data_IF_348008488952
#
_entry.id   IF_348008488952
#
_cell.length_a   1.000
_cell.length_b   1.000
_cell.length_c   1.000
_cell.angle_alpha   90.00
_cell.angle_beta   90.00
_cell.angle_gamma   90.00
#
_symmetry.space_group_name_H-M   'P 1'
#
loop_
_entity.id
_entity.type
_entity.pdbx_description
1 polymer ?
#
# COMPACT_ATOMS: atom_id res chain seq x y z
N UNK A 1 11.06 17.98 31.07
CA UNK A 1 10.57 17.17 30.25
C UNK A 1 9.72 16.20 31.01
N UNK A 2 8.70 15.93 30.40
CA UNK A 2 7.37 14.99 30.69
C UNK A 2 7.56 13.93 30.92
N UNK A 3 7.56 12.41 31.51
CA UNK A 3 7.86 11.32 31.64
C UNK A 3 7.39 10.72 30.89
N UNK A 4 7.87 9.14 30.38
CA UNK A 4 6.91 8.55 29.25
C UNK A 4 5.51 8.07 29.84
N UNK A 5 5.24 8.07 30.68
CA UNK A 5 4.35 7.85 31.21
C UNK A 5 3.33 9.07 30.93
N UNK A 6 3.27 10.22 31.24
CA UNK A 6 2.78 11.38 31.17
C UNK A 6 2.64 11.64 29.38
N UNK A 7 3.60 11.78 28.67
CA UNK A 7 3.70 11.50 27.62
C UNK A 7 1.85 10.71 26.74
N UNK A 8 1.83 9.69 27.35
CA UNK A 8 1.01 8.53 26.94
C UNK A 8 -0.40 8.88 27.80
N UNK A 9 -0.77 9.26 28.55
CA UNK A 9 -1.54 9.77 29.12
C UNK A 9 -2.30 11.06 28.26
N UNK A 10 -1.35 12.01 27.89
CA UNK A 10 -1.67 13.27 27.47
C UNK A 10 -2.28 12.51 25.84
N UNK A 11 -1.69 11.82 25.17
CA UNK A 11 -1.76 11.53 24.24
C UNK A 11 -3.29 10.35 24.11
N UNK A 12 -3.58 9.30 25.47
CA UNK A 12 -4.94 8.88 25.46
C UNK A 12 -5.66 9.85 25.93
N UNK A 13 -5.60 10.93 26.63
CA UNK A 13 -6.59 11.73 26.93
C UNK A 13 -7.37 12.61 25.80
N UNK A 14 -6.29 13.17 24.97
CA UNK A 14 -6.79 13.51 23.77
C UNK A 14 -7.53 13.21 22.18
N UNK A 15 -7.30 11.61 22.42
CA UNK A 15 -8.05 11.21 22.10
C UNK A 15 -9.35 10.68 22.15
N UNK A 16 -9.88 10.46 23.94
CA UNK A 16 -10.72 9.78 23.97
C UNK A 16 -12.05 10.71 24.14
N UNK A 17 -11.78 12.35 24.43
CA UNK A 17 -12.81 13.33 24.04
C UNK A 17 -13.41 13.22 22.15
N UNK A 18 -12.71 12.80 21.22
CA UNK A 18 -13.23 12.58 20.29
C UNK A 18 -13.74 11.43 19.39
N UNK A 19 -13.81 10.59 20.06
CA UNK A 19 -13.86 9.23 19.17
C UNK A 19 -15.30 8.67 20.35
N UNK A 20 -16.21 8.73 20.85
CA UNK A 20 -17.37 8.49 21.15
C UNK A 20 -18.33 8.27 20.33
N UNK A 21 -17.93 6.64 19.81
CA UNK A 21 -19.08 6.08 18.77
C UNK A 21 -18.71 4.44 18.76
N UNK A 22 -19.27 3.35 19.07
CA UNK A 22 -19.09 2.16 19.15
C UNK A 22 -18.52 1.79 17.82
N UNK A 23 -17.29 1.23 18.06
CA UNK A 23 -16.44 0.22 17.02
C UNK A 23 -16.16 -1.43 17.75
N UNK A 24 -17.13 -1.83 17.73
CA UNK A 24 -17.12 -3.40 18.09
C UNK A 24 -15.64 -3.81 17.81
N UNK A 25 -15.42 -4.01 19.06
CA UNK A 25 -13.75 -4.52 19.17
C UNK A 25 -13.95 -6.32 18.69
N UNK A 26 -12.99 -6.54 17.80
CA UNK A 26 -11.95 -7.76 17.28
C UNK A 26 -12.22 -8.43 18.39
N UNK A 27 -12.71 -9.84 18.67
CA UNK A 27 -12.14 -10.98 19.50
C UNK A 27 -10.57 -10.70 19.84
N UNK A 28 -10.67 -11.00 21.21
CA UNK A 28 -9.18 -10.89 21.64
C UNK A 28 -8.22 -12.58 21.33
N UNK A 29 -9.17 -13.07 20.41
CA UNK A 29 -8.21 -14.75 20.58
C UNK A 29 -7.89 -14.23 18.60
N UNK A 30 -7.07 -13.37 18.09
CA UNK A 30 -6.94 -13.85 16.50
C UNK A 30 -6.10 -14.96 16.51
N UNK A 31 -6.38 -15.94 16.06
CA UNK A 31 -5.28 -16.76 15.87
C UNK A 31 -4.31 -16.14 14.57
N UNK A 32 -3.23 -16.19 14.61
CA UNK A 32 -1.99 -15.40 14.44
C UNK A 32 -1.01 -15.35 14.51
N UNK A 33 0.08 -14.90 13.51
CA UNK A 33 1.70 -14.51 14.17
C UNK A 33 2.06 -13.61 13.98
N UNK A 34 2.48 -13.63 15.61
CA UNK A 34 2.68 -12.15 16.07
C UNK A 34 4.40 -12.10 16.48
N UNK A 35 4.54 -10.73 16.06
CA UNK A 35 6.19 -10.28 16.11
C UNK A 35 6.11 -9.04 16.55
N UNK A 36 7.25 -8.70 17.61
CA UNK A 36 7.29 -7.39 17.99
C UNK A 36 5.99 -6.66 18.92
N UNK A 37 5.52 -7.87 19.68
CA UNK A 37 4.39 -7.62 20.42
C UNK A 37 4.22 -6.51 21.65
N UNK A 38 4.04 -5.47 21.82
CA UNK A 38 4.48 -4.42 22.65
C UNK A 38 3.16 -3.84 23.19
N UNK A 39 2.75 -3.93 24.46
CA UNK A 39 1.76 -3.41 24.89
C UNK A 39 0.64 -2.21 25.21
N UNK A 40 1.90 -1.28 24.54
CA UNK A 40 1.56 -0.29 24.05
C UNK A 40 1.22 0.45 22.59
N UNK A 41 0.87 -0.92 21.97
CA UNK A 41 0.64 -0.81 20.35
C UNK A 41 -0.30 -1.21 20.29
N UNK A 42 -1.24 -0.72 19.42
CA UNK A 42 -2.72 -1.76 18.67
C UNK A 42 -2.48 -2.73 17.35
N UNK A 43 -2.72 -3.92 17.15
CA UNK A 43 -2.10 -5.24 16.73
C UNK A 43 -3.82 -5.54 15.34
N UNK A 44 -3.92 -5.44 13.95
CA UNK A 44 -4.69 -6.38 13.70
C UNK A 44 -4.16 -7.00 12.83
N UNK A 45 -4.97 -8.40 12.68
CA UNK A 45 -4.76 -9.41 11.32
C UNK A 45 -4.79 -9.24 10.04
N UNK A 46 -4.15 -9.28 9.26
CA UNK A 46 -3.97 -9.03 8.02
C UNK A 46 -4.16 -10.25 7.17
N UNK A 47 -5.63 -10.50 7.01
CA UNK A 47 -6.45 -11.62 6.70
C UNK A 47 -5.88 -12.66 6.51
N UNK A 48 -5.75 -13.32 5.46
CA UNK A 48 -5.04 -14.81 5.66
C UNK A 48 -3.86 -15.28 5.71
N UNK A 49 -3.42 -13.77 5.41
CA UNK A 49 -1.67 -14.30 5.93
C UNK A 49 -1.35 -14.53 7.16
N UNK A 50 -2.47 -14.35 8.04
CA UNK A 50 -2.29 -14.43 9.80
C UNK A 50 -1.28 -13.42 10.02
N UNK A 51 -0.85 -12.72 9.45
CA UNK A 51 -0.13 -11.70 10.35
C UNK A 51 -0.72 -10.59 11.33
N UNK A 52 -0.46 -10.78 12.67
CA UNK A 52 -1.10 -9.46 13.20
C UNK A 52 0.23 -8.23 13.41
N UNK A 53 -0.10 -7.39 12.50
CA UNK A 53 0.73 -6.09 11.94
C UNK A 53 0.35 -4.75 12.83
N UNK A 54 0.74 -3.97 13.20
CA UNK A 54 0.80 -2.99 13.51
C UNK A 54 -0.06 -1.89 12.78
N UNK A 55 -1.28 -1.37 13.47
CA UNK A 55 -2.30 -0.61 12.79
C UNK A 55 -1.72 1.17 12.07
N UNK A 56 -0.10 1.00 12.34
CA UNK A 56 0.05 2.26 11.83
C UNK A 56 1.76 1.23 11.03
N UNK A 57 2.25 1.27 9.67
CA UNK A 57 2.97 0.80 8.90
C UNK A 57 3.67 1.79 8.79
N UNK A 58 4.97 1.32 8.95
CA UNK A 58 6.40 2.40 8.10
C UNK A 58 6.47 2.53 6.88
N UNK A 59 6.08 3.36 5.77
CA UNK A 59 6.71 3.86 4.99
C UNK A 59 8.35 4.06 4.85
N UNK A 60 8.42 3.39 3.43
CA UNK A 60 10.06 3.16 3.35
C UNK A 60 10.46 4.51 2.14
N UNK A 61 9.84 5.50 1.48
CA UNK A 61 10.52 6.98 0.93
C UNK A 61 11.13 7.10 1.11
N UNK A 62 11.12 7.28 2.54
CA UNK A 62 12.14 8.41 3.21
C UNK A 62 13.33 7.29 3.81
N UNK A 63 13.10 6.06 3.78
CA UNK A 63 14.39 5.50 4.87
C UNK A 63 15.20 5.77 3.40
N UNK A 64 16.73 5.10 3.87
CA UNK A 64 17.64 5.18 3.43
C UNK A 64 19.22 4.76 4.65
N UNK A 65 20.73 4.03 3.98
CA UNK A 65 21.32 3.62 5.28
C UNK A 65 21.88 5.20 6.27
N UNK A 66 21.90 6.40 5.38
CA UNK A 66 22.35 7.34 5.98
C UNK A 66 20.57 8.09 6.89
N UNK A 67 19.74 7.37 6.73
CA UNK A 67 18.21 7.86 7.58
C UNK A 67 17.44 6.95 7.97
N UNK A 68 18.34 5.35 9.17
CA UNK A 68 17.41 4.63 9.04
C UNK A 68 17.10 4.77 10.49
N UNK A 69 17.92 5.41 11.39
CA UNK A 69 17.83 5.37 12.97
C UNK A 69 16.62 5.70 13.88
N UNK A 70 16.18 6.29 12.79
CA UNK A 70 14.47 6.82 13.49
C UNK A 70 13.71 5.50 13.65
N UNK A 71 13.58 4.03 13.15
CA UNK A 71 12.96 3.56 12.18
C UNK A 71 13.29 2.19 13.55
N UNK A 72 14.64 2.05 14.10
CA UNK A 72 14.98 1.63 15.05
C UNK A 72 14.30 1.54 16.46
N UNK A 73 13.91 3.29 16.40
CA UNK A 73 13.38 3.63 17.74
C UNK A 73 11.38 3.22 17.31
N UNK A 74 11.17 3.26 16.05
CA UNK A 74 9.98 2.91 16.05
C UNK A 74 9.47 0.64 16.06
N UNK A 75 10.94 0.23 16.12
CA UNK A 75 10.71 -1.10 16.37
C UNK A 75 10.81 -1.31 18.20
N UNK A 76 11.30 -0.23 18.33
CA UNK A 76 11.02 -0.48 19.62
C UNK A 76 9.96 -0.14 20.53
N UNK A 77 9.14 0.77 19.64
CA UNK A 77 8.15 1.08 20.15
C UNK A 77 6.56 0.05 19.81
N UNK A 78 7.17 -0.52 19.28
CA UNK A 78 6.17 -2.04 18.80
C UNK A 78 5.89 -1.94 17.20
N UNK A 79 5.92 -1.27 16.76
CA UNK A 79 6.14 -1.03 15.06
C UNK A 79 6.82 -2.70 14.45
N UNK A 80 5.74 -3.25 13.46
CA UNK A 80 6.24 -4.77 13.34
C UNK A 80 5.79 -4.84 11.80
N UNK A 81 5.08 -3.42 11.02
CA UNK A 81 5.09 -4.03 9.64
C UNK A 81 6.38 -2.74 8.92
N UNK A 82 6.86 -3.34 7.61
CA UNK A 82 7.93 -2.39 6.80
C UNK A 82 7.61 -2.33 5.32
N UNK A 83 7.00 -1.58 5.01
CA UNK A 83 6.29 -1.35 3.55
C UNK A 83 7.72 -0.89 2.81
N UNK A 84 8.72 -1.73 2.09
CA UNK A 84 9.67 -1.10 0.58
C UNK A 84 9.04 -1.29 -0.74
N UNK A 85 10.38 -0.75 -1.34
CA UNK A 85 10.19 -1.07 -2.55
C UNK A 85 11.73 -0.68 -3.46
N UNK A 86 11.87 -1.77 -4.33
CA UNK A 86 13.08 -1.79 -5.29
C UNK A 86 13.10 0.05 -5.75
N UNK A 87 12.06 1.29 -6.63
CA UNK A 87 12.52 2.13 -6.47
C UNK A 87 12.41 3.05 -5.82
N UNK A 88 12.34 2.99 -4.47
CA UNK A 88 12.43 4.15 -3.37
C UNK A 88 13.68 3.93 -3.08
N UNK A 89 14.45 5.69 -3.85
CA UNK A 89 15.75 5.96 -3.59
C UNK A 89 16.57 4.91 -4.54
N UNK A 90 16.32 4.00 -5.34
CA UNK A 90 17.12 2.71 -6.39
C UNK A 90 17.83 2.40 -5.22
N UNK A 91 17.08 1.63 -4.50
CA UNK A 91 17.08 0.34 -3.58
C UNK A 91 17.71 0.70 -2.21
N UNK A 92 17.88 2.25 -2.04
CA UNK A 92 18.67 2.51 -0.96
C UNK A 92 17.66 1.96 0.45
N UNK A 93 16.21 2.45 0.28
CA UNK A 93 15.05 1.79 1.63
C UNK A 93 15.11 0.67 1.87
N UNK A 94 15.52 -0.63 0.57
CA UNK A 94 15.95 -1.88 1.21
C UNK A 94 17.14 -2.15 2.10
N UNK A 95 17.96 -1.29 1.78
CA UNK A 95 19.45 -1.31 2.30
C UNK A 95 19.63 -0.67 3.79
N UNK A 96 18.45 0.48 3.47
CA UNK A 96 17.98 1.20 5.26
C UNK A 96 17.73 0.31 5.95
N UNK A 97 16.38 -0.96 5.52
CA UNK A 97 15.86 -1.47 6.24
C UNK A 97 16.60 -3.20 6.68
N UNK A 98 17.73 -3.16 5.60
CA UNK A 98 18.81 -4.34 6.26
C UNK A 98 19.30 -3.88 7.61
N UNK A 99 19.81 -2.37 7.21
CA UNK A 99 20.60 -2.23 8.70
C UNK A 99 19.50 -1.99 10.14
N UNK A 100 18.14 -1.81 9.29
CA UNK A 100 16.97 -1.95 11.06
C UNK A 100 17.54 -3.52 10.98
N UNK A 101 16.95 -4.28 10.21
CA UNK A 101 16.82 -5.56 10.73
C UNK A 101 17.64 -6.18 11.13
N UNK A 102 19.04 -6.31 10.96
CA UNK A 102 20.25 -6.46 11.21
C UNK A 102 20.36 -5.85 12.96
N UNK A 103 19.89 -4.65 12.84
CA UNK A 103 20.32 -4.16 14.40
C UNK A 103 19.21 -4.60 15.50
N UNK A 104 18.12 -5.39 15.06
CA UNK A 104 16.60 -5.68 16.08
C UNK A 104 16.15 -6.95 15.83
N UNK A 105 16.91 -7.94 14.52
CA UNK A 105 16.41 -9.19 14.34
C UNK A 105 15.51 -9.11 12.95
N UNK A 106 15.24 -10.42 12.46
CA UNK A 106 14.55 -10.47 11.34
C UNK A 106 13.06 -11.32 11.65
N UNK A 107 13.20 -11.44 12.72
CA UNK A 107 12.13 -12.15 13.42
C UNK A 107 10.98 -11.46 14.29
N UNK A 108 11.48 -9.85 14.50
CA UNK A 108 10.64 -8.88 14.93
C UNK A 108 10.12 -8.47 14.17
N UNK A 109 10.25 -8.17 13.04
CA UNK A 109 9.52 -7.41 11.49
C UNK A 109 8.49 -8.45 10.27
N UNK A 110 7.45 -7.57 9.91
CA UNK A 110 7.43 -8.44 8.24
C UNK A 110 7.65 -7.28 7.39
N UNK A 111 7.98 -7.80 6.54
CA UNK A 111 9.00 -7.03 5.35
C UNK A 111 8.20 -7.43 4.22
N UNK A 112 7.45 -6.64 3.73
CA UNK A 112 6.95 -6.34 2.17
C UNK A 112 7.86 -5.16 1.75
N UNK A 113 8.43 -5.87 0.37
CA UNK A 113 8.62 -5.16 -0.76
C UNK A 113 7.79 -5.53 -1.92
N UNK A 114 8.18 -4.84 -3.19
CA UNK A 114 6.79 -4.41 -4.42
C UNK A 114 7.65 -5.06 -5.97
N UNK A 115 7.49 -5.51 -7.00
CA UNK A 115 8.23 -5.51 -8.02
C UNK A 115 8.01 -4.07 -8.65
N UNK A 116 8.54 -2.87 -8.58
CA UNK A 116 8.30 -1.81 -9.05
C UNK A 116 8.64 -1.73 -10.75
N UNK A 117 8.90 -2.37 -11.39
CA UNK A 117 9.00 -1.90 -12.58
C UNK A 117 8.44 -2.38 -13.61
N UNK A 118 7.46 -3.70 -13.24
CA UNK A 118 6.91 -4.78 -13.71
C UNK A 118 5.93 -3.89 -14.88
N UNK A 119 4.81 -2.82 -14.17
CA UNK A 119 4.14 -2.56 -14.88
C UNK A 119 4.38 -1.13 -15.71
N UNK A 120 5.70 -0.50 -15.64
CA UNK A 120 6.33 0.04 -16.41
C UNK A 120 6.83 -0.66 -17.94
N UNK A 121 7.35 -1.66 -17.39
CA UNK A 121 7.83 -2.26 -18.57
C UNK A 121 6.69 -2.92 -19.18
N UNK A 122 5.46 -3.12 -19.26
CA UNK A 122 4.61 -3.76 -19.72
C UNK A 122 3.91 -2.42 -20.55
N UNK A 123 4.12 -1.45 -20.11
CA UNK A 123 3.56 0.09 -20.92
C UNK A 123 4.54 0.09 -22.21
N UNK A 124 5.47 0.25 -21.79
CA UNK A 124 6.86 0.98 -22.53
C UNK A 124 6.98 -0.51 -23.60
N UNK A 125 6.71 -1.51 -22.96
CA UNK A 125 7.01 -3.26 -24.82
C UNK A 125 5.61 -2.91 -25.10
N UNK A 126 4.33 -2.47 -24.45
CA UNK A 126 3.29 -1.91 -26.09
C UNK A 126 3.55 -0.81 -26.41
N UNK A 127 3.72 0.30 -25.41
CA UNK A 127 4.65 2.02 -26.38
C UNK A 127 4.91 1.63 -27.19
N UNK A 128 6.23 1.11 -27.46
CA UNK A 128 7.08 0.34 -28.49
C UNK A 128 6.75 -0.33 -30.10
N UNK A 129 5.24 -1.18 -29.58
CA UNK A 129 4.30 -1.81 -30.81
C UNK A 129 3.78 -0.48 -30.93
N UNK A 130 3.00 -0.02 -30.36
CA UNK A 130 1.73 1.04 -30.80
C UNK A 130 3.20 1.97 -31.63
N UNK A 131 3.87 2.52 -31.34
CA UNK A 131 4.44 3.56 -32.21
C UNK A 131 4.95 2.93 -33.74
N UNK A 132 5.34 1.79 -33.61
CA UNK A 132 5.32 1.33 -34.94
C UNK A 132 4.62 1.05 -35.70
N UNK A 133 2.73 1.22 -35.79
CA UNK A 133 1.93 1.01 -36.27
C UNK A 133 1.66 2.40 -37.33
N UNK A 134 0.64 2.12 -37.97
CA UNK A 134 0.18 3.04 -39.43
C UNK A 134 -0.45 4.19 -38.34
N UNK A 135 -0.77 5.48 -38.74
CA UNK A 135 -1.42 6.06 -37.75
C UNK A 135 -2.73 6.38 -37.80
N UNK A 136 -3.67 5.61 -39.34
CA UNK A 136 -4.87 5.01 -39.04
C UNK A 136 -5.42 4.10 -37.88
N UNK A 137 -4.55 2.92 -37.97
CA UNK A 137 -4.37 2.36 -36.76
C UNK A 137 -4.07 2.94 -35.10
N UNK A 138 -2.89 3.48 -34.91
CA UNK A 138 -3.00 4.32 -33.44
C UNK A 138 -4.75 5.33 -33.43
N UNK A 139 -4.84 5.83 -34.75
CA UNK A 139 -5.77 6.55 -34.38
C UNK A 139 -7.33 5.48 -33.64
N UNK A 140 -7.48 4.94 -34.17
CA UNK A 140 -8.63 3.63 -33.91
C UNK A 140 -8.37 3.08 -32.46
N UNK A 141 -6.64 2.77 -31.98
CA UNK A 141 -6.71 2.50 -30.49
C UNK A 141 -6.42 3.61 -29.79
N UNK A 142 -6.48 4.73 -29.85
CA UNK A 142 -6.41 5.56 -28.66
C UNK A 142 -7.78 6.02 -28.22
N UNK A 143 -9.10 6.23 -29.56
CA UNK A 143 -10.28 5.82 -29.90
C UNK A 143 -10.76 4.77 -28.14
N UNK A 144 -10.28 3.86 -28.52
CA UNK A 144 -10.78 2.63 -27.50
C UNK A 144 -9.82 3.10 -26.29
N UNK A 145 -9.21 3.56 -25.97
CA UNK A 145 -8.50 3.65 -25.18
C UNK A 145 -9.32 4.44 -24.10
N UNK A 146 -9.18 5.68 -24.88
CA UNK A 146 -10.75 7.11 -24.56
C UNK A 146 -12.17 6.41 -23.97
N UNK A 147 -12.57 5.44 -24.56
CA UNK A 147 -14.17 4.65 -24.32
C UNK A 147 -13.91 3.95 -23.51
N UNK A 148 -12.30 3.07 -23.40
CA UNK A 148 -12.50 2.11 -22.06
C UNK A 148 -12.32 2.83 -20.45
N UNK A 149 -11.73 4.11 -20.60
CA UNK A 149 -11.45 4.66 -19.40
C UNK A 149 -12.61 5.50 -19.34
N UNK A 150 -12.95 5.71 -20.11
CA UNK A 150 -14.74 6.64 -19.58
C UNK A 150 -15.72 5.33 -18.99
N UNK A 151 -15.53 4.46 -19.65
CA UNK A 151 -16.58 3.39 -19.02
C UNK A 151 -16.20 2.93 -18.12
N UNK A 152 -14.91 2.79 -17.52
CA UNK A 152 -14.34 1.75 -16.23
C UNK A 152 -14.65 2.73 -15.24
N UNK A 153 -15.17 3.78 -14.84
CA UNK A 153 -15.82 4.24 -13.78
C UNK A 153 -14.31 5.07 -12.45
N UNK A 154 -13.22 4.84 -13.69
CA UNK A 154 -11.43 5.24 -12.85
C UNK A 154 -11.91 6.79 -12.81
N UNK A 155 -12.59 7.49 -14.06
CA UNK A 155 -12.42 8.68 -13.87
C UNK A 155 -13.72 9.76 -13.31
N UNK A 156 -14.49 8.89 -12.18
CA UNK A 156 -15.45 9.30 -11.50
C UNK A 156 -14.84 10.08 -10.47
N UNK A 157 -15.37 11.64 -10.17
CA UNK A 157 -15.47 12.22 -8.93
C UNK A 157 -14.93 11.88 -7.84
N UNK A 158 -13.62 12.34 -7.49
CA UNK A 158 -13.02 11.91 -5.94
C UNK A 158 -12.66 10.62 -6.29
N UNK A 159 -12.75 9.77 -6.94
CA UNK A 159 -12.14 7.99 -7.14
C UNK A 159 -10.83 8.34 -7.66
N UNK A 160 -10.35 9.31 -8.48
CA UNK A 160 -9.20 9.29 -8.33
C UNK A 160 -8.86 10.68 -7.73
N UNK A 161 -7.74 11.03 -6.45
CA UNK A 161 -7.71 11.98 -6.04
C UNK A 161 -6.57 12.97 -6.34
N UNK A 162 -6.31 12.98 -7.34
CA UNK A 162 -4.69 13.20 -8.09
C UNK A 162 -3.77 13.56 -7.20
N UNK A 163 -3.34 11.86 -6.77
CA UNK A 163 -2.13 11.99 -5.58
C UNK A 163 -1.28 12.26 -5.70
N UNK A 164 -0.39 12.31 -7.49
CA UNK A 164 0.68 12.63 -8.01
C UNK A 164 0.47 12.91 -9.44
N UNK A 165 1.48 13.91 -10.16
CA UNK A 165 1.10 14.56 -11.26
C UNK A 165 0.61 13.92 -12.90
N UNK A 166 0.75 12.47 -12.47
CA UNK A 166 1.64 11.66 -13.69
C UNK A 166 0.20 10.80 -13.79
N UNK A 167 -0.31 10.67 -12.54
CA UNK A 167 -1.53 9.58 -12.67
C UNK A 167 -2.75 9.34 -13.34
N UNK A 168 -3.15 10.17 -14.11
CA UNK A 168 -4.07 10.02 -15.17
C UNK A 168 -3.14 9.32 -16.08
N UNK A 169 -1.31 9.93 -16.90
CA UNK A 169 -1.14 9.37 -17.70
C UNK A 169 -0.63 8.05 -17.28
N UNK A 170 -0.31 7.49 -16.70
CA UNK A 170 -0.51 6.42 -15.86
C UNK A 170 -1.20 5.45 -16.11
N UNK A 171 -2.48 5.73 -16.13
CA UNK A 171 -3.90 5.09 -16.15
C UNK A 171 -4.41 4.91 -17.45
N UNK A 172 -3.70 6.27 -18.69
CA UNK A 172 -3.91 6.22 -20.09
C UNK A 172 -2.51 4.87 -20.46
N UNK A 173 -1.51 5.25 -20.29
CA UNK A 173 -0.83 3.58 -20.52
C UNK A 173 -0.79 2.61 -20.18
N UNK A 174 -1.98 2.52 -18.84
CA UNK A 174 -2.19 0.77 -18.94
C UNK A 174 -2.97 0.44 -19.47
N UNK A 175 -4.25 1.43 -19.60
CA UNK A 175 -5.34 1.45 -20.62
C UNK A 175 -4.93 0.64 -22.25
N UNK A 176 -4.00 1.80 -22.69
CA UNK A 176 -3.31 1.75 -23.72
C UNK A 176 -2.64 0.05 -23.94
N UNK A 177 -1.85 -0.22 -22.97
CA UNK A 177 -1.66 -1.45 -22.79
C UNK A 177 -2.52 -2.72 -22.92
N UNK A 178 -3.47 -2.57 -22.09
CA UNK A 178 -5.10 -3.17 -21.85
C UNK A 178 -5.29 -3.57 -23.37
N UNK A 179 -5.59 -2.45 -24.21
CA UNK A 179 -6.34 -2.53 -25.91
C UNK A 179 -5.69 -3.21 -26.47
N UNK A 180 -4.18 -2.94 -26.49
CA UNK A 180 -2.72 -3.16 -27.27
C UNK A 180 -2.41 -5.23 -27.01
N UNK A 181 -2.91 -5.17 -25.88
CA UNK A 181 -2.67 -6.80 -25.16
C UNK A 181 -3.61 -7.47 -26.25
N UNK A 182 -4.72 -7.01 -26.43
CA UNK A 182 -5.88 -7.83 -26.72
C UNK A 182 -5.75 -7.78 -28.60
N UNK A 183 -4.75 -7.30 -29.42
CA UNK A 183 -4.57 -7.02 -30.50
C UNK A 183 -2.79 -8.05 -30.60
N UNK A 184 -1.87 -7.21 -30.18
CA UNK A 184 -0.82 -7.31 -29.96
C UNK A 184 -0.10 -8.26 -29.09
N UNK A 185 -0.92 -8.58 -28.22
CA UNK A 185 -0.07 -9.40 -27.20
C UNK A 185 0.79 -10.68 -27.31
N UNK A 186 0.24 -11.60 -28.67
CA UNK A 186 1.71 -12.50 -29.32
C UNK A 186 3.06 -12.11 -29.76
N UNK A 187 3.10 -10.57 -29.34
CA UNK A 187 4.30 -10.23 -30.14
C UNK A 187 5.44 -9.87 -28.84
N UNK A 188 4.90 -9.91 -27.91
CA UNK A 188 5.69 -9.87 -26.03
C UNK A 188 6.26 -11.24 -25.84
N UNK A 189 7.21 -11.51 -25.56
CA UNK A 189 7.73 -13.27 -24.40
C UNK A 189 7.14 -12.82 -23.17
N UNK A 190 6.33 -12.59 -22.94
CA UNK A 190 5.84 -12.64 -21.73
C UNK A 190 6.83 -13.92 -20.75
N UNK A 191 7.30 -14.64 -21.08
CA UNK A 191 8.00 -15.55 -19.86
C UNK A 191 9.50 -14.71 -19.44
N UNK A 192 9.81 -14.09 -20.46
CA UNK A 192 11.16 -13.30 -20.07
C UNK A 192 10.47 -11.57 -19.71
N UNK A 193 9.99 -11.15 -20.18
CA UNK A 193 9.49 -9.94 -19.93
C UNK A 193 8.89 -9.62 -18.64
N UNK A 194 7.60 -10.54 -18.21
CA UNK A 194 6.98 -10.53 -16.88
C UNK A 194 7.32 -11.72 -15.64
N UNK A 195 7.78 -12.60 -16.12
CA UNK A 195 7.53 -13.83 -14.92
C UNK A 195 9.40 -13.14 -14.90
N UNK A 196 10.22 -13.49 -15.72
CA UNK A 196 11.73 -13.65 -15.11
C UNK A 196 12.16 -12.08 -14.63
N UNK A 197 11.53 -11.00 -14.96
CA UNK A 197 11.63 -9.89 -14.37
C UNK A 197 10.92 -9.63 -13.01
N UNK A 198 10.00 -10.59 -12.84
CA UNK A 198 9.32 -10.57 -11.18
C UNK A 198 10.59 -11.51 -10.73
N UNK A 199 11.08 -12.68 -10.77
CA UNK A 199 11.91 -13.30 -10.12
C UNK A 199 13.52 -12.47 -10.15
N UNK A 200 14.02 -12.11 -10.98
CA UNK A 200 15.17 -11.00 -10.75
C UNK A 200 14.92 -9.96 -9.87
N UNK A 201 13.54 -9.35 -9.87
CA UNK A 201 13.63 -8.16 -8.89
C UNK A 201 13.37 -8.67 -7.71
N UNK A 202 12.66 -9.96 -7.08
CA UNK A 202 12.76 -10.21 -5.99
C UNK A 202 14.24 -10.39 -5.14
N UNK A 203 15.25 -11.52 -6.19
CA UNK A 203 16.57 -11.79 -6.10
C UNK A 203 17.19 -10.89 -5.95
N UNK A 204 16.69 -9.26 -6.23
CA UNK A 204 17.58 -7.96 -6.20
C UNK A 204 17.29 -7.82 -4.95
N UNK A 205 15.99 -7.41 -4.08
CA UNK A 205 15.62 -6.77 -3.24
C UNK A 205 16.13 -8.08 -1.65
N UNK A 206 15.96 -9.37 -2.33
CA UNK A 206 16.60 -10.25 -1.27
C UNK A 206 18.03 -9.93 -0.85
N UNK A 207 19.30 -9.64 -1.96
CA UNK A 207 20.27 -8.87 -1.42
C UNK A 207 20.63 -8.14 -1.20
N UNK A 208 19.44 -6.95 -1.13
CA UNK A 208 20.23 -5.19 -0.19
C UNK A 208 19.07 -5.20 1.22
N UNK A 209 18.29 -6.54 1.24
CA UNK A 209 17.73 -6.42 2.26
C UNK A 209 18.41 -7.21 3.34
N UNK A 210 19.01 -8.00 2.43
CA UNK A 210 20.43 -8.96 3.35
C UNK A 210 19.25 -10.41 4.04
N UNK A 211 18.25 -10.76 3.45
CA UNK A 211 17.47 -11.52 3.67
C UNK A 211 17.37 -12.89 3.07
N UNK A 212 16.77 -13.34 3.56
CA UNK A 212 16.31 -15.33 2.53
C UNK A 212 15.07 -15.05 1.88
N UNK A 213 14.19 -14.11 2.73
CA UNK A 213 12.59 -14.18 2.48
C UNK A 213 12.08 -12.91 2.59
N UNK A 214 11.21 -12.62 1.91
CA UNK A 214 10.06 -11.87 2.12
C UNK A 214 8.39 -12.41 2.94
N UNK A 215 8.03 -11.63 3.63
CA UNK A 215 6.97 -12.17 4.19
C UNK A 215 5.71 -11.47 3.32
N UNK A 216 5.85 -10.80 2.72
CA UNK A 216 4.96 -10.09 2.01
C UNK A 216 5.55 -9.50 0.45
N UNK A 217 4.75 -10.15 -1.05
CA UNK A 217 5.44 -9.20 -2.37
C UNK A 217 4.45 -8.72 -2.62
N UNK A 218 4.31 -7.68 -3.35
CA UNK A 218 3.21 -6.81 -4.09
C UNK A 218 3.90 -6.74 -5.66
N UNK A 219 2.89 -7.54 -6.66
CA UNK A 219 3.11 -7.32 -7.69
C UNK A 219 1.61 -7.60 -8.39
N UNK A 220 1.53 -6.44 -8.97
CA UNK A 220 1.92 -5.22 -9.89
C UNK A 220 2.38 -4.03 -8.50
N UNK A 221 3.09 -3.61 -8.62
CA UNK A 221 3.52 -2.03 -7.73
C UNK A 221 2.53 -0.91 -8.41
N UNK A 222 1.40 -0.30 -7.91
CA UNK A 222 1.21 0.64 -8.74
C UNK A 222 -0.14 0.22 -10.00
N UNK A 223 -0.89 -0.58 -9.81
CA UNK A 223 -1.40 -1.14 -11.00
C UNK A 223 -2.53 -0.24 -10.76
N UNK A 224 -2.85 0.32 -12.23
CA UNK A 224 -3.93 0.88 -12.84
C UNK A 224 -5.39 0.65 -13.26
N UNK A 225 -5.29 -0.65 -13.96
CA UNK A 225 -6.31 -1.60 -14.77
C UNK A 225 -6.72 -2.84 -14.07
N UNK A 226 -7.26 -3.84 -13.90
CA UNK A 226 -7.85 -5.19 -13.44
C UNK A 226 -7.12 -6.16 -14.13
N UNK A 227 -7.40 -5.78 -15.71
CA UNK A 227 -6.17 -6.76 -16.39
C UNK A 227 -4.73 -6.94 -15.94
N UNK A 228 -4.30 -5.80 -15.41
CA UNK A 228 -2.90 -5.59 -14.97
C UNK A 228 -2.58 -6.88 -13.73
N UNK A 229 -3.66 -7.06 -13.12
CA UNK A 229 -3.42 -7.93 -12.21
C UNK A 229 -3.91 -9.48 -12.37
N UNK A 230 -4.02 -9.79 -13.54
CA UNK A 230 -4.93 -10.95 -14.14
C UNK A 230 -3.71 -11.73 -15.11
N UNK A 231 -2.04 -11.26 -15.21
CA UNK A 231 -1.59 -11.57 -16.31
C UNK A 231 -0.99 -13.37 -14.91
N UNK A 232 -1.18 -14.23 -15.93
CA UNK A 232 -0.58 -15.83 -15.64
C UNK A 232 0.30 -15.52 -15.28
N UNK A 233 1.55 -14.76 -15.69
CA UNK A 233 3.09 -15.06 -14.99
C UNK A 233 3.13 -14.50 -14.05
N UNK A 234 2.51 -13.02 -13.54
CA UNK A 234 2.28 -13.17 -11.89
C UNK A 234 1.72 -14.40 -11.16
N UNK A 235 1.29 -15.75 -11.54
CA UNK A 235 0.62 -16.43 -10.53
C UNK A 235 1.61 -17.14 -10.62
N UNK A 236 2.47 -17.59 -12.17
CA UNK A 236 3.61 -18.93 -12.22
C UNK A 236 4.85 -18.10 -11.02
N UNK A 237 5.27 -16.82 -11.79
CA UNK A 237 6.22 -16.31 -11.14
C UNK A 237 6.18 -16.41 -9.57
N UNK A 238 4.80 -16.01 -8.84
CA UNK A 238 4.71 -16.55 -6.78
C UNK A 238 5.15 -17.50 -6.72
N UNK A 239 4.28 -18.48 -7.34
CA UNK A 239 4.29 -20.31 -7.60
C UNK A 239 5.50 -20.57 -6.97
N UNK A 240 7.21 -20.13 -7.98
CA UNK A 240 8.14 -20.54 -7.82
C UNK A 240 8.60 -20.05 -6.67
N UNK A 241 8.25 -18.49 -6.61
CA UNK A 241 8.94 -17.89 -5.69
C UNK A 241 8.49 -18.96 -4.17
N UNK A 242 7.45 -19.11 -4.51
CA UNK A 242 6.49 -19.86 -3.10
C UNK A 242 7.76 -20.97 -2.67
N UNK A 243 7.46 -21.79 -3.77
CA UNK A 243 8.45 -22.99 -3.81
C UNK A 243 9.95 -23.13 -3.25
N UNK A 244 10.39 -22.03 -3.76
CA UNK A 244 11.88 -21.66 -2.94
C UNK A 244 11.88 -21.02 -2.21
N UNK A 245 11.19 -20.96 -1.19
CA UNK A 245 10.77 -20.14 0.01
C UNK A 245 11.03 -18.92 0.06
N UNK A 246 11.11 -17.86 -1.07
CA UNK A 246 11.66 -16.37 -1.09
C UNK A 246 10.60 -15.59 -1.03
N UNK A 247 9.36 -15.98 -0.86
CA UNK A 247 8.12 -15.00 -0.71
C UNK A 247 7.37 -15.95 0.48
N UNK A 248 6.48 -15.93 1.21
CA UNK A 248 5.60 -15.99 2.26
C UNK A 248 4.11 -15.70 1.34
N UNK A 249 4.00 -14.67 1.27
CA UNK A 249 2.16 -14.48 0.83
C UNK A 249 2.83 -12.98 -0.35
N UNK A 250 1.66 -13.15 -1.12
CA UNK A 250 1.42 -12.13 -2.36
C UNK A 250 0.42 -11.05 -2.40
N UNK A 251 0.77 -9.92 -2.64
CA UNK A 251 -0.36 -8.98 -2.56
C UNK A 251 -0.40 -7.88 -3.66
N UNK A 252 -1.45 -7.48 -4.39
CA UNK A 252 -0.77 -6.02 -5.30
C UNK A 252 -1.18 -4.93 -4.61
N UNK A 253 -0.31 -3.62 -5.31
CA UNK A 253 -0.41 -2.58 -5.11
C UNK A 253 -1.22 -1.78 -5.64
N UNK A 254 -2.14 -0.59 -5.34
CA UNK A 254 -3.09 0.03 -6.34
C UNK A 254 -3.44 1.62 -5.35
N UNK A 255 -3.11 2.81 -6.44
CA UNK A 255 -3.57 3.89 -6.40
C UNK A 255 -4.68 4.43 -7.06
N UNK A 256 -4.62 4.07 -8.51
CA UNK A 256 -5.88 4.69 -9.54
C UNK A 256 -7.09 4.00 -9.13
N UNK A 257 -7.24 2.43 -8.88
CA UNK A 257 -8.13 1.90 -9.64
C UNK A 257 -8.06 1.06 -8.59
N UNK A 258 -8.54 1.46 -6.99
CA UNK A 258 -8.31 0.64 -5.80
C UNK A 258 -9.68 0.11 -5.58
N UNK A 259 -10.92 0.07 -5.98
CA UNK A 259 -11.71 -1.20 -5.95
C UNK A 259 -11.96 -2.37 -7.03
N UNK A 260 -11.58 -1.82 -8.47
CA UNK A 260 -11.67 -2.57 -9.37
C UNK A 260 -10.37 -3.87 -9.35
N UNK A 261 -9.24 -2.99 -8.72
CA UNK A 261 -7.68 -3.75 -8.39
C UNK A 261 -8.20 -4.71 -7.29
N UNK A 262 -8.80 -4.29 -6.67
CA UNK A 262 -9.05 -5.33 -5.00
C UNK A 262 -10.25 -6.15 -5.49
N UNK A 263 -11.17 -5.88 -5.96
CA UNK A 263 -12.29 -7.24 -6.31
C UNK A 263 -11.77 -8.41 -7.38
N UNK A 264 -11.17 -7.85 -8.33
CA UNK A 264 -9.88 -8.71 -9.42
C UNK A 264 -8.91 -9.48 -8.49
N UNK A 265 -7.97 -8.98 -7.40
CA UNK A 265 -7.30 -9.64 -7.01
C UNK A 265 -8.21 -10.73 -5.74
N UNK A 266 -9.42 -10.02 -5.30
CA UNK A 266 -10.51 -11.86 -4.92
C UNK A 266 -10.33 -12.21 -5.24
N UNK A 267 -11.05 -12.15 -6.89
CA UNK A 267 -11.34 -13.36 -7.88
C UNK A 267 -10.19 -13.91 -7.87
N UNK A 268 -9.32 -13.43 -8.22
CA UNK A 268 -7.79 -14.66 -8.43
C UNK A 268 -7.25 -15.34 -7.52
N UNK A 269 -7.90 -15.16 -6.07
CA UNK A 269 -7.75 -16.36 -5.00
C UNK A 269 -6.16 -16.15 -4.72
N UNK A 270 -5.32 -15.94 -4.92
CA UNK A 270 -3.64 -15.79 -4.66
C UNK A 270 -3.34 -14.23 -4.34
N UNK A 271 -4.06 -13.73 -4.04
CA UNK A 271 -3.44 -12.23 -3.59
C UNK A 271 -3.65 -12.58 -1.67
N UNK A 272 -3.04 -12.33 -1.13
CA UNK A 272 -3.67 -12.32 0.35
C UNK A 272 -3.54 -11.01 0.80
N UNK A 273 -3.25 -10.02 0.61
CA UNK A 273 -3.42 -8.88 0.52
C UNK A 273 -3.50 -7.84 -0.52
N UNK A 274 -3.88 -6.35 -0.39
CA UNK A 274 -3.76 -5.40 -1.28
C UNK A 274 -3.91 -4.47 -0.28
N UNK A 275 -2.78 -3.06 -0.46
CA UNK A 275 -1.79 -1.71 -0.54
C UNK A 275 -2.48 -1.16 -1.27
N UNK A 276 -3.95 -0.44 -1.02
CA UNK A 276 -5.06 0.56 -2.01
C UNK A 276 -4.87 1.98 -1.36
N UNK A 277 -4.99 2.93 -2.13
CA UNK A 277 -5.35 3.70 -2.08
C UNK A 277 -7.04 4.25 -1.13
N UNK A 278 -6.79 4.30 -0.02
CA UNK A 278 -8.12 4.46 0.88
C UNK A 278 -7.99 5.65 2.10
N UNK A 279 -9.26 6.67 1.38
CA UNK A 279 -9.26 7.64 2.08
C UNK A 279 -10.55 8.42 2.80
N UNK A 280 -10.55 9.35 2.91
CA UNK A 280 -11.95 10.17 3.45
C UNK A 280 -12.66 10.65 2.00
N UNK A 281 -12.10 10.83 0.62
CA UNK A 281 -12.73 11.15 -0.49
C UNK A 281 -13.51 10.13 -1.19
N UNK A 282 -11.96 9.09 -1.48
CA UNK A 282 -12.06 8.19 -2.57
C UNK A 282 -13.43 7.03 -1.11
N UNK A 283 -13.43 6.83 -0.23
CA UNK A 283 -14.08 5.72 0.47
C UNK A 283 -15.80 5.25 -0.08
N UNK A 284 -16.35 6.33 -0.35
CA UNK A 284 -17.32 6.17 -0.83
C UNK A 284 -17.82 4.70 -1.88
N UNK A 285 -16.69 4.78 -2.71
CA UNK A 285 -16.28 3.72 -3.86
C UNK A 285 -15.76 2.52 -3.26
N UNK A 286 -15.33 3.00 -2.20
CA UNK A 286 -14.62 1.07 -1.94
C UNK A 286 -15.59 0.42 -0.99
N UNK A 287 -16.27 0.56 -0.53
CA UNK A 287 -17.22 -0.27 0.47
C UNK A 287 -17.95 -1.39 0.10
N UNK A 288 -17.70 -2.19 -0.86
CA UNK A 288 -18.14 -3.24 -1.71
C UNK A 288 -17.54 -3.62 -1.58
N UNK A 289 -15.73 -3.28 -2.37
CA UNK A 289 -14.94 -3.88 -2.11
C UNK A 289 -13.81 -4.50 -0.83
N UNK A 290 -14.42 -3.75 -0.12
CA UNK A 290 -13.98 -3.76 1.08
C UNK A 290 -15.03 -4.71 2.20
N UNK A 291 -16.11 -4.92 1.80
CA UNK A 291 -16.60 -5.65 2.67
C UNK A 291 -16.89 -7.63 1.87
N UNK A 292 -16.04 -7.36 0.62
CA UNK A 292 -15.65 -8.60 -0.37
C UNK A 292 -13.97 -9.31 0.43
N UNK A 293 -13.33 -8.45 0.69
CA UNK A 293 -11.95 -8.26 0.70
C UNK A 293 -12.08 -9.15 2.20
N UNK A 294 -13.25 -8.72 3.48
CA UNK A 294 -13.02 -9.00 4.46
C UNK A 294 -13.82 -10.41 4.42
N UNK A 295 -14.58 -10.98 3.68
CA UNK A 295 -15.27 -12.06 3.74
C UNK A 295 -14.29 -13.48 3.06
N UNK A 296 -13.49 -12.46 2.16
CA UNK A 296 -12.49 -13.74 1.56
C UNK A 296 -11.42 -13.80 2.15
N UNK A 297 -10.83 -12.77 3.56
CA UNK A 297 -9.96 -12.81 3.93
C UNK A 297 -8.96 -12.16 3.45
N UNK A 298 -8.59 -11.58 2.64
CA UNK A 298 -8.02 -10.70 1.95
C UNK A 298 -7.56 -9.11 2.67
N UNK A 299 -6.41 -9.38 3.46
CA UNK A 299 -5.67 -7.84 4.23
C UNK A 299 -5.56 -6.75 3.66
N UNK A 300 -6.10 -5.90 3.49
CA UNK A 300 -6.53 -4.33 3.14
C UNK A 300 -5.48 -3.64 4.06
N UNK A 301 -4.71 -2.88 3.48
CA UNK A 301 -3.66 -1.98 3.81
C UNK A 301 -3.71 -0.54 3.28
N UNK A 302 -4.31 0.60 4.20
CA UNK A 302 -4.50 1.58 3.19
C UNK A 302 -3.20 2.52 2.98
N UNK A 303 -3.29 2.77 2.15
CA UNK A 303 -1.88 4.43 1.65
C UNK A 303 -2.67 5.06 1.00
N UNK A 304 -2.40 6.54 0.87
CA UNK A 304 -2.59 7.57 0.77
C UNK A 304 -3.99 8.21 1.53
N UNK A 305 -3.85 7.76 2.45
CA UNK A 305 -5.16 7.98 3.75
C UNK A 305 -4.76 9.34 3.52
N UNK A 306 -3.84 10.02 3.99
CA UNK A 306 -3.35 11.47 4.47
C UNK A 306 -3.63 12.59 3.09
N UNK A 307 -2.59 11.88 1.77
CA UNK A 307 -2.41 12.98 0.79
C UNK A 307 -3.67 13.52 0.25
N UNK A 308 -4.98 13.76 -0.14
CA UNK A 308 -5.99 13.80 -0.49
C UNK A 308 -6.52 14.96 0.81
N UNK A 309 -5.76 15.16 1.98
CA UNK A 309 -6.43 16.20 2.58
C UNK A 309 -5.54 17.09 3.31
N UNK A 310 -3.90 16.75 3.01
CA UNK A 310 -2.33 17.52 3.19
C UNK A 310 -1.25 17.41 1.88
N UNK A 311 -1.01 18.40 2.01
CA UNK A 311 0.22 18.30 1.05
C UNK A 311 1.57 17.94 0.93
N UNK A 312 1.53 17.51 2.36
CA UNK A 312 2.96 16.63 2.17
C UNK A 312 4.39 17.00 1.85
N UNK A 313 4.70 17.23 0.44
CA UNK A 313 6.16 17.10 0.37
C UNK A 313 5.57 18.34 -0.26
N UNK A 314 4.45 19.59 -0.50
CA UNK A 314 4.40 20.20 -0.98
C UNK A 314 4.45 20.60 -3.17
N UNK A 315 4.12 19.19 -3.13
CA UNK A 315 3.99 19.45 -4.74
C UNK A 315 2.06 18.91 -4.96
N UNK A 316 1.61 18.99 -3.66
CA UNK A 316 -0.19 19.03 -3.74
C UNK A 316 -0.65 20.05 -2.87
N UNK A 317 -1.19 20.09 -3.47
CA UNK A 317 -2.22 21.35 -2.27
C UNK A 317 -3.68 20.72 -1.95
N UNK A 318 -4.11 20.22 -1.24
CA UNK A 318 -5.63 20.02 -1.00
C UNK A 318 -6.60 21.03 -1.21
N UNK A 319 -7.59 20.56 -2.01
CA UNK A 319 -8.87 21.79 -1.90
C UNK A 319 -8.97 22.00 -0.18
N UNK A 320 -9.75 23.80 -0.18
CA UNK A 320 -10.22 23.95 1.04
C UNK A 320 -11.48 23.15 1.56
N UNK A 321 -12.53 22.71 0.87
CA UNK A 321 -13.20 21.43 1.15
C UNK A 321 -13.02 20.66 1.89
N UNK A 322 -11.84 19.88 0.93
CA UNK A 322 -11.33 18.29 0.89
C UNK A 322 -10.79 18.31 2.81
N UNK A 323 -10.11 19.34 3.03
CA UNK A 323 -9.77 19.84 4.30
C UNK A 323 -10.24 19.91 5.73
N UNK A 324 -11.27 20.87 5.36
CA UNK A 324 -12.63 20.75 6.06
C UNK A 324 -13.01 19.48 6.29
N UNK A 325 -13.46 18.59 5.09
CA UNK A 325 -14.29 17.52 5.58
C UNK A 325 -13.35 16.62 6.50
N UNK A 326 -12.15 16.48 6.33
CA UNK A 326 -11.24 15.79 7.57
C UNK A 326 -11.27 16.19 8.65
N UNK A 327 -11.47 17.43 8.75
CA UNK A 327 -11.57 18.29 10.31
C UNK A 327 -12.78 17.81 10.74
N UNK A 328 -13.98 18.37 10.15
CA UNK A 328 -15.22 17.89 10.65
C UNK A 328 -15.62 16.66 10.86
N UNK A 329 -14.94 15.47 9.95
CA UNK A 329 -15.05 14.09 10.64
C UNK A 329 -14.33 13.78 11.74
N UNK A 330 -13.12 14.56 11.93
CA UNK A 330 -12.60 14.05 13.11
C UNK A 330 -12.02 15.34 13.97
N UNK A 331 -13.01 15.52 14.60
CA UNK A 331 -13.03 17.28 15.34
C UNK A 331 -11.81 16.92 16.43
N UNK A 332 -11.29 18.02 17.22
CA UNK A 332 -10.31 17.67 18.31
C UNK A 332 -8.53 18.29 17.90
N UNK A 333 -7.62 17.82 18.61
CA UNK A 333 -6.56 19.03 18.29
C UNK A 333 -5.79 18.21 17.39
N UNK A 334 -6.06 16.79 17.01
CA UNK A 334 -4.81 16.41 16.10
C UNK A 334 -4.41 16.91 14.70
N UNK A 335 -3.17 17.28 14.24
CA UNK A 335 -3.05 17.30 13.27
C UNK A 335 -3.66 16.64 12.17
N UNK A 336 -4.07 17.34 10.90
CA UNK A 336 -4.79 16.87 9.43
C UNK A 336 -4.44 15.09 8.82
N UNK A 337 -2.86 15.38 8.82
CA UNK A 337 -2.63 14.01 8.50
C UNK A 337 -2.92 12.83 9.82
N UNK A 338 -2.90 13.55 10.88
CA UNK A 338 -3.28 12.04 12.08
C UNK A 338 -4.77 11.76 12.16
N UNK A 339 -5.50 13.09 11.40
CA UNK A 339 -6.98 13.19 11.60
C UNK A 339 -7.19 12.21 10.24
N UNK A 340 -6.56 11.93 9.34
CA UNK A 340 -6.96 11.11 8.06
C UNK A 340 -6.62 9.51 8.57
N UNK A 341 -5.44 9.14 9.36
CA UNK A 341 -4.76 8.04 10.07
C UNK A 341 -6.13 7.42 10.71
N UNK A 342 -6.26 8.22 11.52
CA UNK A 342 -7.72 7.88 12.56
C UNK A 342 -8.74 7.76 12.07
N UNK A 343 -9.17 8.55 11.01
CA UNK A 343 -10.40 8.19 10.11
C UNK A 343 -10.23 6.75 9.63
N UNK A 344 -9.84 6.44 8.64
CA UNK A 344 -9.17 5.29 8.27
C UNK A 344 -9.32 4.19 8.73
N UNK A 345 -8.51 4.29 10.13
CA UNK A 345 -8.52 3.03 11.33
C UNK A 345 -9.57 3.07 12.00
N UNK A 346 -10.99 3.87 11.56
CA UNK A 346 -12.09 3.35 12.76
C UNK A 346 -13.07 2.34 11.64
N UNK A 347 -12.53 1.82 10.32
CA UNK A 347 -12.78 1.07 9.36
C UNK A 347 -12.27 -0.35 9.99
N UNK A 348 -12.93 -1.50 9.92
CA UNK A 348 -12.30 -2.28 11.06
C UNK A 348 -12.15 -3.55 9.61
N UNK A 349 -12.40 -3.28 8.03
CA UNK A 349 -11.68 -3.98 7.30
C UNK A 349 -10.71 -3.64 7.01
N UNK A 350 -9.85 -2.38 7.22
CA UNK A 350 -8.63 -2.22 6.76
C UNK A 350 -7.89 -2.36 7.81
N UNK A 351 -6.60 -3.66 8.22
CA UNK A 351 -5.43 -3.37 8.59
C UNK A 351 -4.62 -2.70 9.19
N UNK A 352 -4.15 -1.80 8.30
CA UNK A 352 -2.91 -0.89 8.87
C UNK A 352 -3.26 0.42 7.95
N UNK A 353 -2.30 1.38 7.93
CA UNK A 353 -2.21 2.50 7.10
C UNK A 353 -0.81 2.90 7.51
N UNK A 354 -0.16 2.92 6.20
CA UNK A 354 0.97 3.17 5.77
C UNK A 354 1.76 4.94 6.07
N UNK A 355 2.35 4.54 6.96
CA UNK A 355 2.46 6.24 7.33
C UNK A 355 4.06 6.61 6.72
N UNK A 356 4.51 7.82 6.07
CA UNK A 356 6.06 8.11 6.03
C UNK A 356 6.64 9.01 7.52
N UNK A 357 7.26 8.21 8.10
CA UNK A 357 7.69 8.70 9.34
C UNK A 357 9.90 9.15 8.93
N UNK A 358 9.46 10.45 8.74
CA UNK A 358 11.34 10.98 8.32
C UNK A 358 12.29 11.01 9.68
N UNK A 359 11.47 11.07 11.00
CA UNK A 359 12.32 11.19 11.90
C UNK A 359 11.91 10.70 13.24
N UNK A 360 12.80 10.83 14.14
CA UNK A 360 11.69 9.84 15.49
C UNK A 360 10.63 11.20 16.00
N UNK A 361 10.69 11.95 15.51
CA UNK A 361 9.60 13.01 16.18
C UNK A 361 8.08 12.22 15.54
N UNK A 362 7.92 12.19 14.16
CA UNK A 362 7.19 11.70 13.38
C UNK A 362 6.62 10.36 13.75
N UNK A 363 7.85 9.70 14.65
CA UNK A 363 7.47 8.13 14.91
C UNK A 363 6.81 8.40 15.98
N UNK A 364 6.88 8.49 16.54
CA UNK A 364 6.29 9.18 18.19
C UNK A 364 5.13 9.57 17.85
N UNK A 365 4.84 10.49 17.62
CA UNK A 365 3.17 10.86 17.07
C UNK A 365 2.63 10.03 16.25
N UNK A 366 2.81 9.31 15.02
CA UNK A 366 2.16 9.09 14.01
C UNK A 366 1.49 7.60 14.88
N UNK A 367 2.61 6.69 15.55
CA UNK A 367 2.91 5.78 16.51
C UNK A 367 1.88 5.51 17.46
N UNK A 368 1.89 7.09 18.15
CA UNK A 368 0.87 7.15 18.84
C UNK A 368 -0.72 7.21 18.65
N UNK A 369 -0.92 7.70 17.59
CA UNK A 369 -2.32 6.74 17.26
C UNK A 369 -2.61 5.06 17.47
N UNK A 370 -1.87 4.48 17.08
CA UNK A 370 -2.44 3.12 17.42
C UNK A 370 -1.96 2.29 18.56
N UNK A 371 -1.84 3.70 19.66
CA UNK A 371 -2.07 3.20 21.36
C UNK A 371 -3.52 1.96 21.50
N UNK A 372 -3.56 1.44 22.39
CA UNK A 372 -4.34 0.49 22.77
C UNK A 372 -5.25 1.79 23.41
N UNK A 373 -6.36 1.75 23.01
CA UNK A 373 -7.68 2.90 23.40
C UNK A 373 -8.13 1.54 24.88
N UNK A 374 -8.77 2.67 25.58
CA UNK A 374 -9.25 2.50 26.63
C UNK A 374 -10.94 1.37 26.03
N UNK A 375 -11.07 0.34 27.01
CA UNK A 375 -11.93 0.00 26.73
C UNK A 375 -13.50 0.75 27.15
N UNK A 376 -14.29 1.13 26.56
CA UNK A 376 -15.05 2.56 26.98
C UNK A 376 -16.42 1.05 27.26
#
# INVERSE_FOLDING_TARGET
MPSRREFLEFSAAALAGAVARKAEAAPETADGEWRNRQPGMSYRRLGRTGYLISEVGMGGNLIAPDRHEHVLLAVDMGLNYFDTAPVYGEGKSEQGYALVVKARGRDRVFLNSKVSLWDLNRNRLYQEIFDSLPAPEQKRLRHAVRERMESSGALETDYIADYFKDQRAELEAATLSDVMAERYGGRIDRGKHYRQLILDSVDGSLRRLGTDYLDLLMCPHGANTPTEVKHPEIAEAFERLRKAGKVRHFGVSAHTNPAGILETAIDLGHYAAAMIAVNIINHRYLGKALDRARQAEVGVIAMKAARPVHPGDGRYEPSPARVRKIQEAVPGPLKVPLKAYAWVLRDARVAAVISEMGDAALVRENLGLAAPRPRG
#
